data_IF_098493523852
#
_entry.id   IF_098493523852
#
_cell.length_a   1.000
_cell.length_b   1.000
_cell.length_c   1.000
_cell.angle_alpha   90.00
_cell.angle_beta   90.00
_cell.angle_gamma   90.00
#
_symmetry.space_group_name_H-M   'P 1'
#
loop_
_entity.id
_entity.type
_entity.pdbx_description
1 polymer ?
#
# COMPACT_ATOMS: atom_id res chain seq x y z
N UNK A 1 -23.56 0.18 -64.20
CA UNK A 1 -24.35 0.66 -62.63
C UNK A 1 -24.26 -0.20 -61.64
N UNK A 2 -23.53 -0.42 -60.70
CA UNK A 2 -23.94 -1.85 -59.72
C UNK A 2 -23.80 -0.47 -58.47
N UNK A 3 -25.01 -0.44 -58.01
CA UNK A 3 -25.07 0.23 -56.34
C UNK A 3 -24.61 -0.53 -55.08
N UNK A 4 -23.54 0.08 -54.70
CA UNK A 4 -23.18 -0.67 -53.52
C UNK A 4 -23.85 0.07 -52.53
N UNK A 5 -24.19 -1.00 -52.24
CA UNK A 5 -25.41 -0.31 -50.58
C UNK A 5 -24.25 -0.06 -50.03
N UNK A 6 -24.55 1.21 -48.75
CA UNK A 6 -23.78 1.59 -47.97
C UNK A 6 -24.56 0.86 -46.91
N UNK A 7 -24.13 -0.10 -46.02
CA UNK A 7 -24.43 -0.86 -45.07
C UNK A 7 -24.19 0.30 -43.65
N UNK A 8 -25.00 0.86 -43.58
CA UNK A 8 -25.08 2.26 -42.08
C UNK A 8 -24.69 1.08 -41.01
N UNK A 9 -23.52 0.88 -40.11
CA UNK A 9 -23.91 0.24 -39.06
C UNK A 9 -24.38 1.21 -38.46
N UNK A 10 -25.54 1.19 -37.32
CA UNK A 10 -25.81 1.36 -36.33
C UNK A 10 -25.00 1.32 -34.96
N UNK A 11 -24.99 2.40 -34.04
CA UNK A 11 -24.15 2.27 -33.02
C UNK A 11 -25.17 1.46 -32.36
N UNK A 12 -24.36 0.23 -31.78
CA UNK A 12 -24.81 -0.65 -30.95
C UNK A 12 -24.91 0.06 -29.52
N UNK A 13 -25.79 0.69 -28.99
CA UNK A 13 -26.29 1.24 -27.87
C UNK A 13 -25.62 -0.05 -26.89
N UNK A 14 -24.83 0.31 -26.35
CA UNK A 14 -23.89 -0.87 -24.98
C UNK A 14 -24.75 -0.35 -24.09
N UNK A 15 -25.51 -1.77 -23.51
CA UNK A 15 -26.39 -1.95 -22.29
C UNK A 15 -25.31 -1.62 -21.20
N UNK A 16 -25.79 -0.31 -20.87
CA UNK A 16 -25.14 0.04 -19.53
C UNK A 16 -24.48 -1.01 -18.53
N UNK A 17 -25.37 -1.82 -18.34
CA UNK A 17 -25.06 -3.12 -17.49
C UNK A 17 -23.69 -3.91 -18.34
N UNK A 18 -23.68 -3.93 -19.66
CA UNK A 18 -22.84 -5.11 -20.64
C UNK A 18 -21.42 -4.17 -20.25
N UNK A 19 -21.47 -2.59 -20.02
CA UNK A 19 -19.93 -1.95 -20.02
C UNK A 19 -19.60 -1.92 -18.54
N UNK A 20 -20.78 -1.78 -17.87
CA UNK A 20 -19.62 -2.27 -16.15
C UNK A 20 -19.60 -3.55 -15.75
N UNK A 21 -20.24 -4.38 -16.36
CA UNK A 21 -19.81 -5.91 -15.83
C UNK A 21 -18.29 -6.33 -17.04
N UNK A 22 -17.84 -5.38 -17.71
CA UNK A 22 -16.76 -5.78 -18.58
C UNK A 22 -15.76 -5.26 -17.73
N UNK A 23 -15.71 -3.74 -17.09
CA UNK A 23 -14.63 -3.12 -16.37
C UNK A 23 -14.85 -3.48 -15.00
N UNK A 24 -15.53 -4.41 -14.37
CA UNK A 24 -15.88 -5.41 -12.83
C UNK A 24 -14.56 -6.57 -13.38
N UNK A 25 -14.95 -7.17 -14.31
CA UNK A 25 -14.53 -8.00 -14.92
C UNK A 25 -12.74 -7.85 -15.61
N UNK A 26 -13.01 -6.72 -16.28
CA UNK A 26 -11.61 -6.48 -16.27
C UNK A 26 -10.57 -5.65 -14.64
N UNK A 27 -10.80 -5.36 -14.27
CA UNK A 27 -10.41 -5.11 -13.15
C UNK A 27 -10.36 -6.14 -11.99
N UNK A 28 -11.16 -7.06 -12.26
CA UNK A 28 -10.45 -8.64 -11.69
C UNK A 28 -9.66 -9.41 -12.00
N UNK A 29 -9.61 -9.44 -13.61
CA UNK A 29 -8.24 -9.73 -13.75
C UNK A 29 -7.26 -8.97 -14.30
N UNK A 30 -6.94 -8.17 -13.82
CA UNK A 30 -5.76 -7.23 -13.45
C UNK A 30 -5.18 -7.52 -12.28
N UNK A 31 -6.04 -7.45 -11.27
CA UNK A 31 -5.98 -7.70 -9.73
C UNK A 31 -5.53 -9.30 -9.78
N UNK A 32 -5.89 -9.93 -10.22
CA UNK A 32 -5.60 -11.62 -10.15
C UNK A 32 -4.16 -11.99 -10.92
N UNK A 33 -4.14 -10.94 -11.95
CA UNK A 33 -2.99 -11.22 -12.53
C UNK A 33 -1.66 -10.50 -11.62
N UNK A 34 -1.90 -9.55 -11.00
CA UNK A 34 -1.15 -8.77 -10.14
C UNK A 34 -0.94 -10.14 -9.09
N UNK A 35 -1.57 -10.79 -8.29
CA UNK A 35 -1.26 -11.66 -7.58
C UNK A 35 -0.64 -12.93 -8.00
N UNK A 36 -0.98 -13.43 -9.34
CA UNK A 36 -0.12 -14.30 -9.53
C UNK A 36 1.39 -13.72 -10.13
N UNK A 37 1.80 -12.79 -10.75
CA UNK A 37 2.78 -12.14 -10.86
C UNK A 37 3.98 -12.17 -9.46
N UNK A 38 2.97 -11.89 -8.16
CA UNK A 38 3.61 -11.80 -6.94
C UNK A 38 4.35 -13.23 -6.56
N UNK A 39 3.77 -14.25 -6.94
CA UNK A 39 4.05 -15.53 -6.96
C UNK A 39 4.84 -16.12 -7.84
N UNK A 40 5.09 -15.19 -8.86
CA UNK A 40 6.13 -16.02 -10.59
C UNK A 40 7.73 -15.33 -9.94
N UNK A 41 7.97 -14.39 -9.05
CA UNK A 41 8.86 -14.18 -8.78
C UNK A 41 9.66 -14.26 -7.33
N UNK A 42 10.42 -15.84 -7.32
CA UNK A 42 11.17 -16.38 -6.26
C UNK A 42 11.76 -15.59 -5.64
N UNK A 43 12.66 -14.35 -5.86
CA UNK A 43 13.47 -13.66 -5.68
C UNK A 43 12.84 -13.00 -4.85
N UNK A 44 11.73 -11.33 -5.86
CA UNK A 44 11.09 -10.68 -4.93
C UNK A 44 9.76 -10.86 -3.78
N UNK A 45 9.27 -12.58 -4.01
CA UNK A 45 8.73 -13.19 -2.59
C UNK A 45 9.59 -13.73 -1.16
N UNK A 46 10.83 -14.21 -1.61
CA UNK A 46 11.97 -14.43 -0.95
C UNK A 46 12.64 -12.95 0.14
N UNK A 47 12.83 -11.90 -0.52
CA UNK A 47 12.97 -10.62 -0.48
C UNK A 47 11.59 -10.14 0.00
N UNK A 48 10.47 -10.22 0.10
CA UNK A 48 9.46 -9.25 0.55
C UNK A 48 9.18 -10.13 2.01
N UNK A 49 8.89 -11.34 2.36
CA UNK A 49 8.76 -12.11 3.41
C UNK A 49 10.22 -11.80 4.30
N UNK A 50 11.46 -11.69 3.90
CA UNK A 50 12.79 -12.11 4.50
C UNK A 50 13.16 -10.44 4.99
N UNK A 51 12.72 -9.41 4.14
CA UNK A 51 13.14 -7.86 4.82
C UNK A 51 12.96 -8.07 6.12
N UNK A 52 11.03 -8.05 6.61
CA UNK A 52 10.57 -8.14 7.62
C UNK A 52 11.01 -8.83 8.87
N UNK A 53 11.79 -10.29 8.12
CA UNK A 53 12.39 -11.20 9.49
C UNK A 53 13.49 -10.28 9.88
N UNK A 54 14.52 -10.03 8.87
CA UNK A 54 15.74 -9.34 9.26
C UNK A 54 15.26 -8.05 9.90
N UNK A 55 14.38 -6.78 9.95
CA UNK A 55 14.01 -6.01 10.50
C UNK A 55 13.91 -6.36 12.31
N UNK A 56 12.53 -7.27 12.18
CA UNK A 56 12.21 -7.62 13.50
C UNK A 56 13.27 -8.27 13.93
N UNK A 57 13.64 -9.32 13.49
CA UNK A 57 14.37 -10.03 14.34
C UNK A 57 15.98 -9.30 14.59
N UNK A 58 16.81 -8.47 13.72
CA UNK A 58 18.19 -7.58 14.01
C UNK A 58 17.98 -6.58 14.83
N UNK A 59 17.08 -5.82 14.29
CA UNK A 59 16.55 -4.42 15.07
C UNK A 59 15.84 -4.27 15.87
N UNK A 60 14.63 -5.25 16.00
CA UNK A 60 13.71 -4.98 16.91
C UNK A 60 14.27 -6.38 17.85
N UNK A 61 15.17 -6.87 17.88
CA UNK A 61 15.52 -7.81 18.96
C UNK A 61 16.71 -7.00 19.72
N UNK A 62 17.48 -6.29 19.13
CA UNK A 62 18.74 -5.12 19.71
C UNK A 62 18.19 -3.90 19.83
N UNK A 63 17.51 -3.51 19.55
CA UNK A 63 16.67 -2.02 20.23
C UNK A 63 15.87 -2.62 21.57
N UNK A 64 14.92 -3.42 21.49
CA UNK A 64 14.13 -4.20 22.54
C UNK A 64 15.21 -4.28 23.33
N UNK A 65 16.23 -4.92 23.49
CA UNK A 65 17.84 -5.16 24.70
C UNK A 65 18.07 -4.21 25.11
N UNK A 66 17.90 -3.05 24.51
CA UNK A 66 18.65 -1.83 24.73
C UNK A 66 17.41 -1.01 25.28
N UNK A 67 16.56 -0.85 24.73
CA UNK A 67 15.37 -0.18 25.33
C UNK A 67 14.50 -0.94 26.71
N UNK A 68 14.91 -1.86 27.38
CA UNK A 68 14.26 -2.59 27.88
C UNK A 68 14.25 -1.74 29.48
N UNK A 69 13.14 -1.08 29.65
CA UNK A 69 12.88 -0.11 30.91
C UNK A 69 13.02 1.07 30.50
N UNK A 70 13.24 1.46 29.23
CA UNK A 70 13.59 2.63 29.24
C UNK A 70 11.99 3.30 28.42
N UNK A 71 11.18 2.27 28.03
CA UNK A 71 9.63 2.04 27.58
C UNK A 71 8.74 2.16 28.74
N UNK A 72 7.18 2.62 28.73
CA UNK A 72 6.65 2.00 29.15
C UNK A 72 5.73 0.99 28.80
N UNK A 73 6.24 0.22 27.72
CA UNK A 73 5.38 -0.32 26.92
C UNK A 73 6.71 -1.24 26.61
N UNK A 74 6.02 -3.05 25.67
CA UNK A 74 7.01 -3.40 25.33
C UNK A 74 7.20 -3.22 23.71
N UNK A 75 8.67 -3.03 23.40
CA UNK A 75 8.96 -2.61 21.92
C UNK A 75 8.78 -3.51 21.02
N UNK A 76 8.81 -5.01 21.16
CA UNK A 76 8.40 -5.69 19.63
C UNK A 76 7.38 -5.53 19.56
N UNK A 77 6.21 -5.78 20.18
CA UNK A 77 4.81 -5.92 19.54
C UNK A 77 4.76 -4.39 19.04
N UNK A 78 4.84 -2.90 19.72
CA UNK A 78 4.75 -1.92 19.01
C UNK A 78 6.03 -1.67 17.67
N UNK A 79 6.90 -2.62 17.32
CA UNK A 79 7.33 -2.90 16.25
C UNK A 79 6.94 -3.23 15.10
N UNK A 80 6.09 -4.42 16.03
CA UNK A 80 5.50 -5.49 14.85
C UNK A 80 4.53 -4.82 14.14
N UNK A 81 3.85 -3.88 15.10
CA UNK A 81 2.32 -3.42 14.61
C UNK A 81 2.54 -2.34 13.42
N UNK A 82 4.05 -1.86 13.70
CA UNK A 82 4.22 -0.60 12.93
C UNK A 82 5.04 -1.62 11.65
N UNK A 83 5.48 -2.53 11.51
CA UNK A 83 6.09 -3.16 10.69
C UNK A 83 5.38 -4.04 9.43
N UNK A 84 3.95 -4.38 10.36
CA UNK A 84 2.46 -4.87 9.91
C UNK A 84 1.96 -3.71 8.91
N UNK A 85 1.53 -2.67 8.87
CA UNK A 85 1.24 -1.38 8.91
C UNK A 85 2.83 -0.80 7.60
N UNK A 86 3.39 -1.02 7.94
CA UNK A 86 4.93 0.08 6.64
C UNK A 86 4.66 -1.57 5.54
N UNK A 87 4.67 -3.04 5.69
CA UNK A 87 4.51 -3.87 4.81
C UNK A 87 3.31 -3.61 4.04
N UNK A 88 2.58 -3.58 4.14
CA UNK A 88 1.28 -3.21 3.96
C UNK A 88 0.95 -1.81 3.03
N UNK A 89 1.36 -0.63 3.32
CA UNK A 89 1.43 0.33 2.82
C UNK A 89 2.57 0.44 1.67
N UNK A 90 3.90 -0.23 1.76
CA UNK A 90 4.85 -0.19 1.06
C UNK A 90 4.71 -1.11 0.24
N UNK A 91 3.88 -2.53 0.32
CA UNK A 91 3.97 -3.36 -1.32
C UNK A 91 2.74 -2.83 -1.93
N UNK A 92 1.93 -2.08 -1.62
CA UNK A 92 0.66 -1.27 -2.41
C UNK A 92 1.23 -0.04 -3.14
N UNK A 93 2.38 0.61 -2.64
CA UNK A 93 3.11 1.43 -3.67
C UNK A 93 3.30 0.99 -4.79
N UNK A 94 4.51 0.10 -4.45
CA UNK A 94 5.58 -0.52 -5.21
C UNK A 94 4.93 -1.45 -6.47
N UNK A 95 3.59 -2.16 -6.19
CA UNK A 95 2.63 -2.84 -6.98
C UNK A 95 2.23 -1.94 -7.71
N UNK A 96 2.00 -0.84 -7.32
CA UNK A 96 0.72 0.35 -8.36
C UNK A 96 1.60 0.88 -9.07
N UNK A 97 2.94 1.33 -8.46
CA UNK A 97 4.23 1.91 -9.16
C UNK A 97 4.77 1.48 -10.43
N UNK A 98 4.76 -0.11 -9.97
CA UNK A 98 5.47 -1.36 -11.10
C UNK A 98 4.57 -0.85 -12.47
N UNK A 99 3.02 -0.48 -12.78
CA UNK A 99 2.63 0.15 -13.55
C UNK A 99 3.32 0.83 -14.61
N UNK A 100 4.34 1.37 -14.48
CA UNK A 100 4.87 2.45 -15.10
C UNK A 100 6.14 1.85 -15.70
N UNK A 101 6.63 0.58 -15.45
CA UNK A 101 7.96 -0.46 -15.60
C UNK A 101 7.29 -1.10 -16.98
N UNK A 102 6.39 -1.56 -16.44
CA UNK A 102 5.54 -2.50 -17.41
C UNK A 102 5.25 -1.90 -18.42
N UNK A 103 4.48 -0.42 -18.91
CA UNK A 103 4.09 0.00 -20.17
C UNK A 103 5.72 -0.01 -21.15
N UNK A 104 6.81 0.26 -20.34
CA UNK A 104 8.16 -0.06 -21.06
C UNK A 104 8.40 -0.93 -21.71
N UNK A 105 7.77 -2.50 -21.27
CA UNK A 105 8.00 -3.68 -21.41
C UNK A 105 7.77 -4.24 -22.52
N UNK A 106 6.57 -3.45 -23.21
CA UNK A 106 5.60 -3.99 -24.23
C UNK A 106 4.29 -4.84 -23.69
N UNK A 107 4.56 -5.50 -22.84
CA UNK A 107 3.39 -6.32 -22.05
C UNK A 107 2.04 -5.60 -22.27
N UNK A 108 1.94 -4.25 -22.01
CA UNK A 108 0.65 -3.82 -22.03
C UNK A 108 0.48 -2.85 -23.12
N UNK A 109 0.78 -3.07 -24.26
CA UNK A 109 0.41 -2.62 -25.25
C UNK A 109 -0.79 -3.10 -25.63
N UNK A 110 -0.89 -4.37 -25.39
CA UNK A 110 -2.55 -5.16 -25.69
C UNK A 110 -3.58 -4.68 -24.32
N UNK A 111 -3.18 -4.35 -23.36
CA UNK A 111 -4.03 -3.85 -22.45
C UNK A 111 -4.25 -2.74 -23.07
N UNK A 112 -3.83 -1.61 -23.40
CA UNK A 112 -4.20 -0.30 -23.91
C UNK A 112 -5.13 -0.37 -24.98
N UNK A 113 -4.97 -1.40 -25.78
CA UNK A 113 -5.35 -1.64 -27.37
C UNK A 113 -6.83 -2.08 -26.62
N UNK A 114 -6.58 -2.77 -25.78
CA UNK A 114 -8.68 -2.97 -25.12
C UNK A 114 -9.47 -1.82 -24.66
N UNK A 115 -10.80 -2.16 -24.91
CA UNK A 115 -11.80 -1.13 -24.71
C UNK A 115 -12.00 -1.11 -23.20
N UNK A 116 -11.02 -1.38 -22.47
CA UNK A 116 -10.92 -0.93 -21.12
C UNK A 116 -10.51 0.41 -20.32
N UNK A 117 -11.64 0.91 -19.48
CA UNK A 117 -10.99 2.13 -18.78
C UNK A 117 -9.69 2.02 -17.85
N UNK A 118 -9.49 3.33 -18.17
CA UNK A 118 -7.98 3.66 -17.26
C UNK A 118 -8.17 3.63 -15.70
N UNK A 119 -9.14 3.96 -15.59
CA UNK A 119 -9.85 3.27 -14.00
C UNK A 119 -9.80 2.15 -13.30
N UNK A 120 -10.45 1.47 -14.01
CA UNK A 120 -10.40 -0.57 -13.92
C UNK A 120 -8.85 -0.79 -14.47
N UNK A 121 -7.94 -0.35 -14.49
CA UNK A 121 -6.38 -0.66 -14.57
C UNK A 121 -6.06 -0.18 -13.30
N UNK A 122 -6.04 1.09 -13.02
CA UNK A 122 -5.53 1.42 -11.50
C UNK A 122 -6.67 1.04 -10.55
N UNK A 123 -7.50 1.05 -10.58
CA UNK A 123 -8.04 -0.27 -9.51
C UNK A 123 -7.63 -1.48 -9.29
N UNK A 124 -7.66 -2.08 -10.83
CA UNK A 124 -6.98 -3.29 -10.46
C UNK A 124 -5.49 -3.48 -9.73
N UNK A 125 -4.80 -2.88 -10.14
CA UNK A 125 -3.59 -2.68 -9.81
C UNK A 125 -3.48 -2.65 -8.39
N UNK A 126 -4.58 -1.71 -7.71
CA UNK A 126 -4.37 -0.87 -5.98
C UNK A 126 -5.06 -2.29 -5.43
N UNK A 127 -5.94 -3.00 -6.18
CA UNK A 127 -6.64 -4.84 -5.63
C UNK A 127 -5.58 -5.01 -5.55
N UNK A 128 -4.88 -5.79 -6.60
CA UNK A 128 -4.30 -6.63 -6.67
C UNK A 128 -3.11 -6.71 -5.96
N UNK A 129 -2.29 -5.30 -5.84
CA UNK A 129 -1.28 -5.30 -5.16
C UNK A 129 -0.95 -5.26 -3.78
N UNK A 130 -2.83 -4.72 -3.15
CA UNK A 130 -2.75 -4.89 -1.50
C UNK A 130 -2.80 -6.32 -1.67
N UNK A 131 -3.25 -7.00 -1.95
CA UNK A 131 -3.82 -8.66 -1.68
C UNK A 131 -2.18 -9.22 -1.80
N UNK A 132 -1.46 -8.87 -2.87
CA UNK A 132 -0.06 -9.30 -3.18
C UNK A 132 0.66 -8.88 -2.25
N UNK A 133 0.59 -7.69 -1.32
CA UNK A 133 1.36 -7.12 0.16
C UNK A 133 1.12 -7.97 0.95
N UNK A 134 0.06 -8.82 1.24
CA UNK A 134 -0.11 -9.68 2.46
C UNK A 134 0.76 -10.90 2.27
N UNK A 135 1.89 -11.00 1.46
CA UNK A 135 2.66 -12.11 1.28
C UNK A 135 3.91 -11.74 2.51
N UNK A 136 3.93 -10.07 2.31
CA UNK A 136 4.93 -10.09 3.79
C UNK A 136 4.23 -10.04 5.31
N UNK A 137 3.35 -10.16 5.08
CA UNK A 137 2.77 -10.86 6.61
C UNK A 137 3.71 -12.31 7.08
N UNK A 138 3.72 -13.05 6.26
CA UNK A 138 3.98 -14.36 6.69
C UNK A 138 5.26 -14.26 7.22
N UNK A 139 6.44 -13.45 6.88
CA UNK A 139 7.42 -13.27 7.37
C UNK A 139 7.32 -12.62 8.82
N UNK A 140 6.56 -12.02 8.94
CA UNK A 140 6.29 -10.49 10.36
C UNK A 140 5.28 -11.56 11.42
N UNK A 141 4.31 -12.42 10.62
CA UNK A 141 3.80 -13.53 11.51
C UNK A 141 4.64 -14.47 12.23
N UNK A 142 5.43 -15.11 11.32
CA UNK A 142 6.71 -16.12 11.70
C UNK A 142 7.77 -15.63 12.64
N UNK A 143 8.05 -14.15 12.75
CA UNK A 143 8.59 -13.57 13.86
C UNK A 143 7.98 -13.65 15.22
N UNK A 144 6.69 -13.34 15.45
CA UNK A 144 5.85 -13.64 16.32
C UNK A 144 6.23 -15.23 17.25
N UNK A 145 6.12 -16.19 16.21
CA UNK A 145 6.82 -17.61 16.76
C UNK A 145 7.97 -17.53 17.13
N UNK A 146 8.39 -16.92 16.83
CA UNK A 146 10.04 -16.94 16.67
C UNK A 146 10.60 -16.21 17.86
N UNK A 147 10.61 -15.37 17.90
CA UNK A 147 10.26 -14.01 18.97
C UNK A 147 10.02 -14.29 20.29
N UNK A 148 8.84 -15.35 20.13
CA UNK A 148 7.54 -15.51 21.16
C UNK A 148 7.08 -13.92 21.83
N UNK A 149 6.58 -13.38 20.43
CA UNK A 149 6.32 -12.40 20.97
C UNK A 149 4.67 -12.31 22.04
N UNK A 150 4.02 -11.84 22.53
CA UNK A 150 3.02 -12.03 23.23
C UNK A 150 2.06 -11.09 22.48
N UNK A 151 1.59 -11.95 21.84
CA UNK A 151 0.43 -11.69 20.96
C UNK A 151 -0.66 -12.92 20.92
N UNK A 152 -2.39 -11.98 21.28
CA UNK A 152 -3.15 -13.21 21.10
C UNK A 152 -3.45 -12.99 19.94
N UNK A 153 -4.33 -14.18 19.58
CA UNK A 153 -4.95 -14.22 17.67
C UNK A 153 -5.80 -13.19 17.92
N UNK A 154 -6.88 -12.99 19.13
CA UNK A 154 -7.95 -11.65 18.91
C UNK A 154 -6.98 -10.70 18.27
N UNK A 155 -5.94 -10.05 19.07
CA UNK A 155 -5.31 -9.07 18.41
C UNK A 155 -5.16 -8.74 17.15
N UNK A 156 -4.09 -9.74 16.42
CA UNK A 156 -3.86 -10.07 15.52
C UNK A 156 -4.95 -10.23 14.17
N UNK A 157 -6.05 -10.65 14.14
CA UNK A 157 -7.22 -10.52 13.30
C UNK A 157 -8.08 -9.23 13.43
N UNK A 158 -7.89 -8.35 14.94
CA UNK A 158 -8.02 -6.69 14.80
C UNK A 158 -7.25 -5.87 13.77
N UNK A 159 -5.89 -6.36 13.71
CA UNK A 159 -4.88 -5.94 12.83
C UNK A 159 -4.77 -6.37 11.55
N UNK A 160 -5.24 -7.35 11.16
CA UNK A 160 -5.04 -7.84 9.78
C UNK A 160 -6.54 -7.24 9.46
N UNK A 161 -7.58 -7.09 10.13
CA UNK A 161 -8.95 -6.38 9.36
C UNK A 161 -8.68 -5.17 8.89
N UNK A 162 -7.78 -4.72 9.03
CA UNK A 162 -7.11 -3.04 8.82
C UNK A 162 -6.39 -3.24 7.64
N UNK A 163 -5.57 -4.17 7.45
CA UNK A 163 -4.90 -4.71 6.33
C UNK A 163 -5.16 -3.58 4.72
N UNK A 164 -6.74 -3.80 4.67
CA UNK A 164 -7.33 -3.76 3.48
C UNK A 164 -7.23 -1.85 3.44
N UNK A 165 -7.26 -1.30 4.45
CA UNK A 165 -7.36 0.36 4.61
C UNK A 165 -5.82 1.07 4.55
N UNK A 166 -4.60 -0.07 5.37
CA UNK A 166 -3.50 0.20 5.13
C UNK A 166 -2.68 0.00 3.83
N UNK A 167 -3.01 -1.20 2.74
CA UNK A 167 -3.10 -0.79 1.39
C UNK A 167 -3.43 -0.04 0.32
N UNK A 168 -4.98 0.59 0.78
CA UNK A 168 -5.58 1.85 0.13
C UNK A 168 -4.78 2.81 0.19
N UNK A 169 -4.19 3.26 1.33
CA UNK A 169 -3.62 4.44 2.28
C UNK A 169 -1.73 4.17 1.29
N UNK A 170 -1.34 3.43 0.97
CA UNK A 170 -0.19 2.78 0.21
C UNK A 170 -0.30 2.91 -0.72
N UNK A 171 -1.41 2.31 -1.75
CA UNK A 171 -1.83 2.31 -3.32
C UNK A 171 -2.24 3.53 -3.37
N UNK A 172 -3.07 4.77 -2.62
CA UNK A 172 -3.04 5.42 -3.16
C UNK A 172 -2.38 7.05 -3.50
N UNK A 173 -0.95 7.08 -2.57
CA UNK A 173 0.05 7.12 -2.76
C UNK A 173 0.92 6.88 -3.97
N UNK A 174 0.81 5.99 -4.30
CA UNK A 174 1.75 4.93 -5.65
C UNK A 174 0.81 5.55 -7.11
N UNK A 175 -0.60 5.70 -6.78
CA UNK A 175 -1.26 6.27 -7.77
C UNK A 175 -0.77 7.94 -8.04
N UNK A 176 -0.71 8.39 -6.65
CA UNK A 176 -0.20 9.94 -7.15
C UNK A 176 0.77 10.07 -7.82
N UNK A 177 1.55 9.36 -7.13
CA UNK A 177 3.20 9.57 -7.41
C UNK A 177 3.70 8.89 -8.98
N UNK A 178 2.96 8.15 -9.78
CA UNK A 178 2.71 7.79 -11.34
C UNK A 178 1.83 9.32 -12.01
N UNK A 179 1.00 9.69 -10.99
CA UNK A 179 0.03 10.70 -11.51
C UNK A 179 1.19 11.57 -12.12
N UNK A 180 2.04 12.17 -10.97
CA UNK A 180 3.28 12.76 -11.26
C UNK A 180 4.49 12.65 -12.31
N UNK A 181 4.75 11.28 -12.45
CA UNK A 181 5.76 10.48 -13.37
C UNK A 181 5.29 9.27 -13.88
N UNK A 182 5.74 9.73 -15.21
CA UNK A 182 5.89 8.03 -16.54
C UNK A 182 7.36 7.44 -16.31
N UNK A 183 8.10 8.29 -15.81
CA UNK A 183 8.95 7.97 -16.55
C UNK A 183 9.88 6.70 -15.47
N UNK A 184 10.16 6.04 -15.85
CA UNK A 184 10.72 4.78 -15.09
C UNK A 184 11.63 5.07 -14.13
N UNK A 185 12.99 5.39 -14.79
CA UNK A 185 13.78 5.44 -14.08
C UNK A 185 13.67 6.76 -12.72
N UNK A 186 12.76 7.75 -13.49
CA UNK A 186 12.14 8.34 -11.81
C UNK A 186 11.41 7.59 -10.97
N UNK A 187 10.76 6.73 -11.38
CA UNK A 187 9.86 5.98 -10.36
C UNK A 187 11.27 5.11 -9.51
N UNK A 188 12.02 4.27 -10.21
CA UNK A 188 12.78 3.11 -9.86
C UNK A 188 14.03 4.02 -8.67
N UNK A 189 13.56 5.04 -8.45
CA UNK A 189 14.86 5.97 -7.44
C UNK A 189 13.79 6.75 -6.74
N UNK A 190 12.99 7.71 -6.96
CA UNK A 190 12.21 8.60 -6.20
C UNK A 190 11.13 7.23 -5.59
N UNK A 191 10.74 6.17 -5.62
CA UNK A 191 9.94 5.21 -4.93
C UNK A 191 10.65 5.19 -3.38
N UNK A 192 11.60 4.48 -3.98
CA UNK A 192 12.48 3.96 -2.59
C UNK A 192 12.90 5.61 -1.73
N UNK A 193 13.13 6.19 -2.69
CA UNK A 193 14.07 7.58 -1.81
C UNK A 193 12.56 8.40 -0.91
N UNK A 194 11.17 7.88 -1.40
CA UNK A 194 10.33 8.64 -0.72
C UNK A 194 10.11 7.60 0.50
N UNK A 195 10.32 6.21 0.23
CA UNK A 195 9.51 5.24 1.37
C UNK A 195 10.34 4.96 2.47
N UNK A 196 12.10 5.65 2.20
CA UNK A 196 12.63 4.99 3.14
C UNK A 196 12.46 5.81 4.27
N UNK A 197 12.33 7.20 4.05
CA UNK A 197 12.49 8.36 5.02
C UNK A 197 11.13 8.22 5.85
N UNK A 198 10.59 8.17 5.01
CA UNK A 198 8.81 7.77 5.38
C UNK A 198 8.98 6.42 6.50
N UNK A 199 9.36 5.44 6.82
CA UNK A 199 9.01 4.42 7.43
C UNK A 199 10.50 4.81 8.62
N UNK A 200 11.42 5.61 8.81
CA UNK A 200 12.11 5.97 10.15
C UNK A 200 11.20 7.16 10.60
N UNK A 201 10.35 8.22 9.99
CA UNK A 201 9.89 9.17 10.58
C UNK A 201 8.35 8.90 10.98
N UNK A 202 7.97 8.44 10.31
CA UNK A 202 5.93 7.80 10.58
C UNK A 202 6.23 7.14 11.99
N UNK A 203 7.05 6.61 12.61
CA UNK A 203 7.32 6.41 14.28
C UNK A 203 6.69 4.31 13.64
N UNK A 204 7.56 4.05 12.47
CA UNK A 204 7.01 2.56 12.47
C UNK A 204 7.90 1.55 12.91
N UNK A 205 9.20 2.37 13.43
CA UNK A 205 10.85 1.35 14.05
C UNK A 205 10.64 1.94 15.41
N UNK A 206 10.87 3.56 15.01
CA UNK A 206 10.99 4.15 16.52
C UNK A 206 9.91 4.96 17.13
N UNK A 207 9.89 4.86 18.18
CA UNK A 207 8.68 6.04 18.71
C UNK A 207 8.57 7.55 18.67
N UNK A 208 7.60 7.98 17.81
CA UNK A 208 8.14 9.30 17.40
C UNK A 208 6.93 10.43 18.52
N UNK A 209 6.79 9.70 19.65
CA UNK A 209 5.75 10.17 20.70
C UNK A 209 6.66 11.10 21.32
N UNK A 210 7.85 10.98 22.07
CA UNK A 210 8.95 11.38 22.35
C UNK A 210 9.62 12.51 21.39
N UNK A 211 9.20 12.59 19.99
CA UNK A 211 10.35 13.52 19.54
C UNK A 211 9.89 14.76 19.06
N UNK A 212 11.30 15.63 20.09
CA UNK A 212 11.12 16.94 19.87
C UNK A 212 11.39 17.54 18.44
N UNK A 213 11.06 18.85 18.62
CA UNK A 213 11.23 19.65 17.64
C UNK A 213 11.43 19.10 15.58
N UNK A 214 12.24 19.53 14.72
CA UNK A 214 12.02 19.07 13.39
C UNK A 214 11.43 17.75 13.45
N UNK A 215 11.76 16.37 13.55
CA UNK A 215 11.38 15.24 13.92
C UNK A 215 9.85 15.20 13.85
N UNK A 216 9.22 15.65 15.09
CA UNK A 216 7.76 15.61 15.50
C UNK A 216 6.85 16.31 14.36
N UNK A 217 7.63 18.17 13.60
CA UNK A 217 6.87 18.25 12.32
C UNK A 217 6.72 17.25 11.81
N UNK A 218 7.83 16.49 11.00
CA UNK A 218 7.94 15.64 9.84
C UNK A 218 7.26 14.55 10.11
N UNK A 219 7.16 14.10 11.12
CA UNK A 219 6.34 12.83 11.81
C UNK A 219 4.58 13.54 11.18
N UNK A 220 3.94 14.66 11.57
CA UNK A 220 2.90 14.94 11.14
C UNK A 220 2.43 15.29 9.82
N UNK A 221 3.66 15.08 9.05
CA UNK A 221 3.01 15.97 7.60
C UNK A 221 3.13 13.98 6.78
N UNK A 222 3.97 13.46 7.58
CA UNK A 222 3.47 12.20 7.06
C UNK A 222 2.41 11.00 6.87
N UNK A 223 2.00 11.03 6.02
CA UNK A 223 0.67 10.31 5.62
C UNK A 223 0.66 8.88 6.38
N UNK A 224 1.57 8.48 6.24
CA UNK A 224 2.20 6.70 6.72
C UNK A 224 1.87 6.85 8.02
N UNK A 225 2.32 8.59 9.17
CA UNK A 225 2.19 8.12 10.12
C UNK A 225 0.90 7.73 11.11
N UNK A 226 -0.21 8.31 10.33
CA UNK A 226 -1.64 8.38 10.67
C UNK A 226 -2.27 6.69 10.69
N UNK A 227 -1.99 6.13 9.01
CA UNK A 227 -2.00 4.83 9.19
C UNK A 227 -1.21 4.14 10.02
N UNK A 228 0.01 3.68 10.54
CA UNK A 228 0.41 3.22 11.40
C UNK A 228 -0.13 3.58 13.12
N UNK A 229 -0.57 4.65 13.18
CA UNK A 229 -0.78 4.91 14.27
C UNK A 229 -2.56 4.44 14.18
N UNK A 230 -3.23 4.23 13.15
CA UNK A 230 -4.57 3.17 12.89
C UNK A 230 -4.85 1.83 13.97
N UNK A 231 -3.57 1.48 13.45
CA UNK A 231 -3.20 0.05 13.24
C UNK A 231 -2.91 -0.19 14.73
N UNK A 232 -1.94 1.30 15.49
CA UNK A 232 -1.75 0.71 17.04
C UNK A 232 -2.87 1.05 18.24
N UNK A 233 -3.64 1.56 17.32
CA UNK A 233 -5.24 2.81 18.00
C UNK A 233 -6.26 1.04 18.03
N UNK A 234 -6.06 0.07 16.87
CA UNK A 234 -6.78 -0.88 16.91
C UNK A 234 -5.87 -2.23 17.81
N UNK A 235 -4.71 -2.00 18.10
CA UNK A 235 -3.66 -3.06 18.94
C UNK A 235 -4.29 -2.79 20.19
N UNK A 236 -3.72 -1.92 20.35
CA UNK A 236 -3.59 -1.31 22.09
C UNK A 236 -4.80 -0.80 22.55
N UNK A 237 -6.29 -1.24 22.17
CA UNK A 237 -7.48 -0.53 22.35
C UNK A 237 -7.52 -1.74 23.94
N UNK A 238 -8.21 -1.03 24.72
CA UNK A 238 -8.04 -1.59 26.41
C UNK A 238 -7.20 -1.98 26.84
N UNK A 239 -5.71 -1.79 26.30
CA UNK A 239 -4.43 -2.01 26.61
C UNK A 239 -3.97 -0.83 27.65
N UNK A 240 -3.19 -1.29 28.79
CA UNK A 240 -2.71 0.18 30.16
C UNK A 240 -1.74 0.88 28.80
N UNK A 241 -1.11 0.38 28.05
CA UNK A 241 0.18 0.82 26.95
C UNK A 241 -0.50 1.82 26.02
N UNK A 242 -1.77 2.31 26.14
CA UNK A 242 -2.39 2.86 24.98
C UNK A 242 -2.14 4.05 25.00
N UNK A 243 -2.05 4.98 26.00
CA UNK A 243 -1.78 6.28 26.21
C UNK A 243 0.00 6.52 26.00
N UNK A 244 0.72 5.48 25.97
CA UNK A 244 1.92 5.89 25.62
C UNK A 244 2.73 5.32 23.93
N UNK A 245 1.55 4.37 23.18
CA UNK A 245 1.86 3.72 22.26
C UNK A 245 1.08 4.42 21.07
N UNK A 246 -0.07 5.19 20.99
CA UNK A 246 -0.78 5.88 20.73
C UNK A 246 -0.89 7.45 20.11
N UNK A 247 -0.73 8.14 19.07
CA UNK A 247 -0.06 9.46 18.85
C UNK A 247 -2.11 10.39 18.60
N UNK A 248 -2.76 9.26 18.52
CA UNK A 248 -3.42 10.31 17.99
C UNK A 248 -5.18 9.31 18.30
N UNK A 249 -6.56 10.02 18.60
CA UNK A 249 -7.70 9.60 18.77
C UNK A 249 -8.00 8.43 17.02
N UNK A 250 -8.15 7.63 17.43
CA UNK A 250 -8.84 6.48 16.33
C UNK A 250 -9.68 7.15 15.21
N UNK A 251 -10.51 8.18 15.17
CA UNK A 251 -11.47 8.85 14.50
C UNK A 251 -10.24 9.86 13.91
N UNK A 252 -10.07 10.62 14.25
CA UNK A 252 -8.65 11.78 13.55
C UNK A 252 -7.36 10.99 12.36
N UNK A 253 -7.24 9.94 13.29
CA UNK A 253 -6.31 8.67 12.05
C UNK A 253 -6.55 8.20 10.73
N UNK A 254 -8.15 7.66 10.85
CA UNK A 254 -9.35 7.55 10.25
C UNK A 254 -9.41 8.46 9.60
N UNK A 255 -9.73 9.35 9.77
CA UNK A 255 -10.14 10.76 9.05
C UNK A 255 -9.08 11.51 8.04
N UNK A 256 -7.72 11.15 8.67
CA UNK A 256 -6.73 12.17 7.61
C UNK A 256 -6.33 10.82 6.35
N UNK A 257 -6.27 9.59 7.00
CA UNK A 257 -5.55 8.30 6.16
C UNK A 257 -7.29 8.59 5.49
N UNK A 258 -8.16 8.54 5.29
CA UNK A 258 -8.95 8.61 4.53
C UNK A 258 -9.61 9.96 3.15
N UNK A 259 -9.10 10.95 4.02
CA UNK A 259 -8.95 12.31 3.11
C UNK A 259 -7.86 12.35 2.42
N UNK A 260 -6.43 11.66 2.94
CA UNK A 260 -5.50 11.57 1.75
C UNK A 260 -5.24 10.47 0.97
N UNK A 261 -5.88 9.79 1.19
CA UNK A 261 -6.63 8.13 0.42
C UNK A 261 -7.43 8.70 -1.32
N UNK A 262 -8.39 10.01 -0.72
CA UNK A 262 -9.34 10.43 -1.41
C UNK A 262 -8.48 11.43 -2.64
N UNK A 263 -7.74 12.14 -1.74
CA UNK A 263 -7.10 13.13 -2.39
C UNK A 263 -5.98 12.89 -3.47
N UNK A 264 -5.14 11.66 -3.05
CA UNK A 264 -4.39 11.46 -3.72
C UNK A 264 -4.66 10.47 -4.98
N UNK A 265 -5.62 9.83 -4.81
CA UNK A 265 -6.08 8.86 -5.31
C UNK A 265 -7.17 9.70 -6.71
N UNK A 266 -7.88 10.49 -6.16
CA UNK A 266 -8.51 11.82 -7.17
C UNK A 266 -7.55 12.52 -8.10
N UNK A 267 -6.38 12.98 -7.62
CA UNK A 267 -5.33 13.93 -7.74
C UNK A 267 -4.40 13.11 -8.90
N UNK A 268 -4.12 12.22 -8.35
CA UNK A 268 -3.07 11.25 -8.85
C UNK A 268 -4.16 10.51 -10.42
N UNK A 269 -4.70 10.43 -10.38
CA UNK A 269 -5.47 9.62 -11.15
C UNK A 269 -6.09 10.55 -12.38
N UNK A 270 -6.40 12.04 -12.24
CA UNK A 270 -6.37 13.10 -12.92
C UNK A 270 -5.33 13.11 -13.47
N UNK A 271 -4.32 13.33 -12.87
CA UNK A 271 -2.99 13.73 -13.66
C UNK A 271 -2.31 12.41 -14.50
N UNK A 272 -2.71 11.19 -13.95
CA UNK A 272 -2.46 9.96 -14.92
C UNK A 272 -2.90 10.00 -16.06
N UNK A 273 -4.51 10.12 -16.20
CA UNK A 273 -5.11 10.24 -17.56
C UNK A 273 -5.11 11.16 -18.34
N UNK A 274 -5.02 12.86 -17.92
CA UNK A 274 -4.10 13.74 -18.91
C UNK A 274 -3.14 13.34 -19.49
N UNK A 275 -2.37 12.84 -18.83
CA UNK A 275 -0.99 12.91 -19.45
C UNK A 275 -1.17 11.85 -20.34
N UNK A 276 -1.58 10.52 -19.93
CA UNK A 276 -1.85 10.15 -21.16
C UNK A 276 -2.94 10.22 -22.16
N UNK A 277 -3.58 11.47 -22.24
CA UNK A 277 -4.67 11.28 -23.74
C UNK A 277 -3.63 12.87 -24.30
N UNK A 278 -1.98 13.52 -23.87
CA UNK A 278 -1.37 14.04 -24.19
C UNK A 278 -0.10 13.28 -25.22
N UNK A 279 -0.17 12.02 -25.00
CA UNK A 279 0.95 11.01 -25.67
C UNK A 279 0.92 10.52 -26.99
#
# INVERSE_FOLDING_TARGET
>A
MSAISATRQEPVAGNLGSSMAREMNATFAIAWREVLRAFKSPLSLAFTVLFPILFIGVLGGSISANLSGALPYAYLPFMLIGMIANSMYQGTITGVTNLVEERENDFTAELFVAPISRYAVLLGKLIGSGIAALVSLVGIVAMIFVMQIPMNAGDLLRVFALTPVLALAGGALGVFFIGITQDPKVVAVGVPLLIFPQMFLSGALIPVSASAGLLGVLAKIIPMTYSIDLARNIFYAGKPEFAFAVLHPFWLDLAITAVVCVAFTVVGTVMFVRRDRNR
#
